data_IF_689869503406
#
_entry.id   IF_689869503406
#
_cell.length_a   1.000
_cell.length_b   1.000
_cell.length_c   1.000
_cell.angle_alpha   90.00
_cell.angle_beta   90.00
_cell.angle_gamma   90.00
#
_symmetry.space_group_name_H-M   'P 1'
#
loop_
_entity.id
_entity.type
_entity.pdbx_description
1 polymer ?
#
# COMPACT_ATOMS: atom_id res chain seq x y z
N UNK A 1 -3.96 -19.32 9.61
CA UNK A 1 -3.59 -17.83 10.42
C UNK A 1 -3.02 -16.92 9.05
N UNK A 2 -3.63 -15.83 8.99
CA UNK A 2 -3.42 -14.84 7.96
C UNK A 2 -2.11 -14.67 8.02
N UNK A 3 -1.05 -14.45 6.39
CA UNK A 3 0.26 -13.92 6.93
C UNK A 3 0.28 -12.55 5.86
N UNK A 4 0.48 -11.28 6.21
CA UNK A 4 0.39 -10.37 6.03
C UNK A 4 2.69 -9.62 5.26
N UNK A 5 2.22 -9.57 4.16
CA UNK A 5 3.60 -9.25 3.64
C UNK A 5 3.75 -7.61 3.46
N UNK A 6 4.61 -7.21 4.06
CA UNK A 6 5.16 -5.77 3.68
C UNK A 6 6.43 -5.28 3.26
N UNK A 7 6.75 -4.56 2.32
CA UNK A 7 7.91 -4.39 1.09
C UNK A 7 7.71 -2.96 1.94
N UNK A 8 9.38 -2.54 1.91
CA UNK A 8 9.77 -1.13 1.62
C UNK A 8 10.94 -0.76 1.25
N UNK A 9 11.11 0.42 0.99
CA UNK A 9 12.37 0.49 0.55
C UNK A 9 13.35 1.74 1.05
N UNK A 10 15.00 1.49 1.52
CA UNK A 10 15.63 2.28 2.07
C UNK A 10 15.68 4.12 1.18
N UNK A 11 14.78 3.52 0.33
CA UNK A 11 15.19 5.04 -0.55
C UNK A 11 13.75 5.89 -0.27
N UNK A 12 12.94 5.40 0.54
CA UNK A 12 12.04 6.27 1.45
C UNK A 12 12.20 6.87 2.91
N UNK A 13 11.59 8.36 2.83
CA UNK A 13 12.20 9.16 3.32
C UNK A 13 11.61 9.31 5.01
N UNK A 14 10.31 8.03 5.12
CA UNK A 14 9.62 8.12 6.23
C UNK A 14 9.62 6.47 6.03
N UNK A 15 9.74 6.07 7.62
CA UNK A 15 9.63 4.74 7.75
C UNK A 15 8.04 4.05 7.94
N UNK A 16 7.68 3.66 6.28
CA UNK A 16 6.45 3.52 6.64
C UNK A 16 5.68 2.35 7.08
N UNK A 17 6.80 1.30 6.74
CA UNK A 17 6.84 -0.14 7.57
C UNK A 17 6.36 -0.25 8.50
N UNK A 18 6.62 0.39 9.45
CA UNK A 18 6.63 0.87 10.58
C UNK A 18 5.15 1.18 10.89
N UNK A 19 4.26 1.89 10.61
CA UNK A 19 2.71 2.41 10.37
C UNK A 19 1.74 1.72 9.79
N UNK A 20 2.83 0.90 8.87
CA UNK A 20 1.65 -0.66 8.55
C UNK A 20 1.85 -1.72 9.31
N UNK A 21 2.97 -2.07 9.94
CA UNK A 21 3.01 -2.93 10.87
C UNK A 21 1.78 -3.25 12.37
N UNK A 22 2.53 -1.74 12.44
CA UNK A 22 1.46 -1.25 13.64
C UNK A 22 0.01 -1.49 13.77
N UNK A 23 -0.30 -1.06 12.29
CA UNK A 23 -2.05 -0.68 11.88
C UNK A 23 -2.31 -2.69 11.82
N UNK A 24 -1.50 -3.23 11.61
CA UNK A 24 -1.91 -4.91 10.78
C UNK A 24 -2.32 -5.34 12.10
N UNK A 25 -1.04 -5.52 13.22
CA UNK A 25 -1.34 -6.07 14.13
C UNK A 25 -2.36 -5.38 15.11
N UNK A 26 -3.00 -4.40 15.14
CA UNK A 26 -3.91 -4.05 15.75
C UNK A 26 -5.35 -4.51 15.11
N UNK A 27 -5.28 -4.47 13.86
CA UNK A 27 -6.58 -4.72 12.90
C UNK A 27 -6.62 -6.32 13.39
N UNK A 28 -5.79 -7.33 13.37
CA UNK A 28 -5.41 -8.54 12.79
C UNK A 28 -4.51 -9.24 13.81
N UNK A 29 -5.02 -8.84 15.27
CA UNK A 29 -3.90 -9.56 16.54
C UNK A 29 -3.07 -11.12 16.24
N UNK A 30 -3.98 -11.85 15.83
CA UNK A 30 -3.38 -13.06 15.42
C UNK A 30 -3.44 -13.00 13.79
N UNK A 31 -2.72 -12.74 13.75
CA UNK A 31 -1.95 -12.41 12.16
C UNK A 31 -0.33 -12.47 12.10
N UNK A 32 -0.10 -13.02 11.25
CA UNK A 32 1.33 -13.46 10.91
C UNK A 32 1.96 -11.93 9.72
N UNK A 33 2.85 -11.33 10.44
CA UNK A 33 3.64 -10.62 9.28
C UNK A 33 5.30 -10.90 9.51
N UNK A 34 5.38 -10.70 7.86
CA UNK A 34 6.72 -10.97 7.16
C UNK A 34 6.55 -9.42 6.56
N UNK A 35 8.09 -9.21 6.60
CA UNK A 35 8.98 -7.58 5.90
C UNK A 35 9.83 -8.21 4.99
N UNK A 36 10.19 -7.07 3.92
CA UNK A 36 11.30 -7.21 2.98
C UNK A 36 11.59 -6.03 2.44
N UNK A 37 12.69 -5.50 2.93
CA UNK A 37 12.95 -4.48 2.70
C UNK A 37 14.34 -3.97 1.49
N UNK A 38 14.08 -3.13 0.11
CA UNK A 38 14.38 -3.08 -0.72
C UNK A 38 15.52 -1.60 -0.81
N UNK A 39 16.26 -1.19 -1.82
CA UNK A 39 16.82 0.07 -2.11
C UNK A 39 15.80 0.92 -2.72
N UNK A 40 15.01 0.41 -3.33
CA UNK A 40 13.78 1.56 -3.99
C UNK A 40 12.86 1.11 -4.96
N UNK A 41 12.07 2.25 -5.46
CA UNK A 41 10.62 1.39 -6.09
C UNK A 41 11.00 -0.08 -6.79
N UNK A 42 11.79 0.12 -7.74
CA UNK A 42 12.10 -0.77 -8.79
C UNK A 42 12.40 -2.19 -8.35
N UNK A 43 12.32 -2.07 -7.13
CA UNK A 43 12.68 -3.99 -6.34
C UNK A 43 11.41 -4.14 -5.86
N UNK A 44 10.46 -3.36 -5.91
CA UNK A 44 8.98 -3.71 -4.62
C UNK A 44 8.58 -4.86 -5.63
N UNK A 45 7.88 -4.83 -6.81
CA UNK A 45 7.31 -6.05 -7.46
C UNK A 45 7.96 -7.41 -7.09
N UNK A 46 9.56 -7.13 -7.18
CA UNK A 46 10.29 -8.59 -7.10
C UNK A 46 10.61 -8.57 -5.10
N UNK A 47 10.33 -7.86 -4.50
CA UNK A 47 9.60 -7.83 -2.94
C UNK A 47 8.78 -8.52 -2.44
N UNK A 48 7.75 -8.23 -3.69
CA UNK A 48 5.76 -8.63 -3.25
C UNK A 48 6.00 -9.85 -3.36
N UNK A 49 6.56 -10.03 -4.73
CA UNK A 49 6.44 -11.69 -5.00
C UNK A 49 7.37 -12.70 -3.94
N UNK A 50 8.85 -12.25 -3.77
CA UNK A 50 9.67 -13.40 -2.63
C UNK A 50 8.27 -12.87 -1.52
N UNK A 51 7.54 -12.39 -1.05
CA UNK A 51 6.96 -12.76 -0.01
C UNK A 51 5.90 -13.39 -0.62
N UNK A 52 5.09 -13.45 -1.11
CA UNK A 52 3.98 -14.85 -1.61
C UNK A 52 4.75 -15.66 -1.74
N UNK A 53 6.04 -16.20 -2.21
CA UNK A 53 6.96 -17.00 -1.86
C UNK A 53 6.93 -17.98 -0.71
N UNK A 54 7.13 -17.24 0.18
CA UNK A 54 7.09 -17.29 1.50
C UNK A 54 5.73 -17.46 2.30
N UNK A 55 4.74 -17.35 1.10
CA UNK A 55 3.32 -17.58 1.85
C UNK A 55 2.27 -16.40 2.57
N UNK A 56 2.93 -15.39 1.73
CA UNK A 56 1.77 -14.23 2.05
C UNK A 56 0.48 -14.08 1.65
N UNK A 57 0.02 -13.68 2.02
CA UNK A 57 -2.14 -14.26 1.76
C UNK A 57 -2.25 -12.60 0.90
N UNK A 58 -1.58 -11.75 1.36
CA UNK A 58 -1.35 -10.46 0.86
C UNK A 58 -0.33 -9.64 1.03
N UNK A 59 -0.09 -8.44 0.12
CA UNK A 59 1.07 -7.78 0.61
C UNK A 59 0.89 -5.87 0.68
N UNK A 60 1.28 -5.16 1.25
CA UNK A 60 1.51 -3.73 0.95
C UNK A 60 2.94 -3.36 0.69
N UNK A 61 3.06 -2.57 -0.09
CA UNK A 61 4.61 -1.73 -1.06
C UNK A 61 4.41 -0.83 -0.67
N UNK A 62 5.57 -0.22 -0.10
CA UNK A 62 5.56 1.08 0.67
C UNK A 62 6.87 1.86 -0.36
N UNK A 63 6.77 2.76 -1.39
CA UNK A 63 7.30 2.84 -2.26
C UNK A 63 7.32 4.64 -1.80
N UNK A 64 8.10 5.50 -2.26
CA UNK A 64 8.87 7.02 -2.00
C UNK A 64 9.45 7.54 -3.78
N UNK A 65 8.66 8.57 -4.12
CA UNK A 65 9.19 9.33 -5.71
C UNK A 65 9.58 10.31 -5.33
N UNK A 66 10.67 10.90 -6.03
CA UNK A 66 11.09 12.25 -5.83
C UNK A 66 10.54 13.18 -6.80
N UNK A 67 10.86 13.89 -6.77
CA UNK A 67 9.61 15.50 -8.01
C UNK A 67 10.38 15.40 -9.07
N UNK A 68 11.02 14.64 -9.47
CA UNK A 68 11.45 14.59 -11.38
C UNK A 68 10.43 13.66 -11.81
N UNK A 69 10.29 14.44 -12.93
CA UNK A 69 9.48 13.53 -14.39
C UNK A 69 10.19 12.27 -14.53
N UNK A 70 11.36 11.77 -14.39
CA UNK A 70 12.56 10.71 -14.23
C UNK A 70 11.67 9.84 -13.21
N UNK A 71 11.82 9.62 -11.65
CA UNK A 71 11.25 9.35 -10.67
C UNK A 71 9.90 8.87 -11.43
N UNK A 72 8.76 9.71 -11.87
CA UNK A 72 7.22 9.48 -11.97
C UNK A 72 7.26 8.16 -13.02
N UNK A 73 8.25 8.39 -14.30
CA UNK A 73 8.63 7.39 -14.97
C UNK A 73 8.85 5.82 -14.54
N UNK A 74 9.95 6.15 -13.08
CA UNK A 74 10.38 4.85 -12.81
C UNK A 74 9.00 4.09 -11.77
N UNK A 75 8.23 5.42 -11.15
CA UNK A 75 7.20 4.96 -10.58
C UNK A 75 5.98 4.49 -11.65
N UNK A 76 5.55 4.85 -12.62
CA UNK A 76 4.90 4.03 -13.92
C UNK A 76 5.41 2.46 -13.97
N UNK A 77 6.85 2.71 -13.94
CA UNK A 77 7.35 1.30 -14.73
C UNK A 77 7.04 -0.04 -13.35
N UNK A 78 7.20 0.75 -11.96
CA UNK A 78 7.10 -0.34 -11.20
C UNK A 78 5.64 -0.33 -10.82
N UNK A 79 4.73 0.44 -10.84
CA UNK A 79 3.16 -0.44 -10.87
C UNK A 79 3.04 -1.08 -11.79
N UNK A 80 3.60 -1.03 -13.12
CA UNK A 80 3.01 -2.23 -13.78
C UNK A 80 3.83 -3.87 -13.63
N UNK A 81 4.75 -3.55 -12.93
CA UNK A 81 4.99 -4.71 -12.52
C UNK A 81 4.65 -4.93 -11.11
N UNK A 82 3.89 -4.11 -10.26
CA UNK A 82 3.08 -4.84 -9.47
C UNK A 82 1.99 -5.29 -9.74
N UNK A 83 1.29 -4.71 -10.81
CA UNK A 83 -0.09 -4.91 -11.23
C UNK A 83 0.31 -6.66 -12.11
N UNK A 84 1.20 -6.82 -12.69
CA UNK A 84 1.72 -8.32 -13.48
C UNK A 84 1.71 -9.41 -12.35
N UNK A 85 2.04 -8.39 -10.69
CA UNK A 85 2.59 -10.02 -9.94
C UNK A 85 1.60 -10.18 -9.31
N UNK A 86 0.61 -9.16 -9.65
CA UNK A 86 -1.02 -9.29 -8.53
C UNK A 86 -1.54 -10.15 -9.55
N UNK A 87 -1.96 -9.96 -10.50
CA UNK A 87 -2.46 -11.09 -11.39
C UNK A 87 -1.66 -12.45 -11.65
N UNK A 88 -0.24 -12.66 -11.60
CA UNK A 88 0.36 -13.73 -11.79
C UNK A 88 -0.14 -14.56 -10.07
N UNK A 89 0.08 -13.90 -9.38
CA UNK A 89 -0.01 -14.37 -8.09
C UNK A 89 -1.71 -14.85 -7.42
N UNK A 90 -2.48 -14.22 -8.56
CA UNK A 90 -3.96 -14.06 -7.75
C UNK A 90 -3.99 -14.04 -5.81
N UNK A 91 -3.48 -12.93 -5.88
CA UNK A 91 -2.68 -12.43 -4.39
C UNK A 91 -2.75 -10.66 -4.31
N UNK A 92 -3.64 -10.00 -3.61
CA UNK A 92 -3.53 -8.52 -3.74
C UNK A 92 -2.35 -8.22 -3.08
N UNK A 93 -1.75 -6.92 -4.05
CA UNK A 93 -0.46 -6.28 -3.33
C UNK A 93 -1.36 -4.71 -3.53
N UNK A 94 -1.23 -4.22 -2.16
CA UNK A 94 -1.85 -2.81 -1.96
C UNK A 94 -0.72 -2.03 -1.91
N UNK A 95 -0.34 -1.28 -2.94
CA UNK A 95 0.38 -0.33 -3.70
C UNK A 95 0.44 1.03 -2.83
N UNK A 96 1.10 1.35 -1.86
CA UNK A 96 1.01 2.52 -0.98
C UNK A 96 2.03 3.09 -1.55
N UNK A 97 2.78 4.16 -2.54
CA UNK A 97 3.34 5.28 -2.85
C UNK A 97 3.12 6.83 -2.34
N UNK A 98 4.35 7.61 -2.21
CA UNK A 98 4.30 8.48 -1.97
C UNK A 98 4.87 9.67 -2.72
N UNK A 99 4.65 10.69 -3.18
CA UNK A 99 5.29 11.66 -4.37
C UNK A 99 5.69 12.80 -3.30
N UNK A 100 6.96 13.28 -3.41
CA UNK A 100 7.19 14.34 -2.76
C UNK A 100 6.39 15.88 -3.32
N UNK A 101 5.98 15.98 -4.57
CA UNK A 101 5.30 17.01 -4.86
C UNK A 101 3.49 16.65 -4.64
N UNK A 102 3.25 15.35 -4.27
CA UNK A 102 2.31 15.89 -3.65
C UNK A 102 1.50 16.63 -2.59
N UNK A 103 2.46 17.30 -2.10
CA UNK A 103 1.94 17.79 -0.19
C UNK A 103 3.36 18.67 -0.50
N UNK A 104 3.15 19.74 0.08
CA UNK A 104 4.19 20.29 0.91
C UNK A 104 5.26 19.47 1.94
N UNK A 105 6.81 19.60 2.02
CA UNK A 105 7.53 19.04 2.62
C UNK A 105 7.16 18.42 4.08
N UNK A 106 6.88 19.90 4.80
CA UNK A 106 6.27 20.01 6.21
C UNK A 106 5.38 18.69 6.04
N UNK A 107 4.17 18.09 5.34
CA UNK A 107 3.42 17.39 5.30
C UNK A 107 3.34 15.70 4.89
N UNK A 108 4.46 16.04 4.30
CA UNK A 108 5.12 14.54 3.69
C UNK A 108 4.97 13.53 4.77
N UNK A 109 5.17 14.05 6.10
CA UNK A 109 5.52 13.18 7.19
C UNK A 109 3.75 12.05 7.80
N UNK A 110 2.90 13.39 7.87
CA UNK A 110 1.61 13.32 8.03
C UNK A 110 0.78 12.70 7.00
N UNK A 111 1.13 12.69 5.58
CA UNK A 111 0.74 12.21 4.89
C UNK A 111 1.19 10.85 4.36
N UNK A 112 2.27 10.05 4.29
CA UNK A 112 2.66 9.13 4.57
C UNK A 112 2.29 7.99 5.59
N UNK A 113 2.26 8.48 6.89
CA UNK A 113 1.59 8.07 8.38
C UNK A 113 0.27 7.31 7.78
N UNK A 114 -0.55 8.76 7.27
CA UNK A 114 -1.96 8.19 7.04
C UNK A 114 -2.27 7.50 6.11
N UNK A 115 -1.62 7.59 4.74
CA UNK A 115 -1.57 6.69 3.85
C UNK A 115 -1.17 5.00 4.36
N UNK A 116 -0.39 4.89 4.97
CA UNK A 116 0.28 3.63 5.35
C UNK A 116 -1.19 2.81 6.01
N UNK A 117 -1.69 3.37 7.33
CA UNK A 117 -2.41 2.99 8.16
C UNK A 117 -3.72 3.04 7.56
N UNK A 118 -4.29 3.96 6.66
CA UNK A 118 -5.48 3.45 6.07
C UNK A 118 -5.41 2.21 5.18
N UNK A 119 -4.25 2.43 4.19
CA UNK A 119 -3.85 1.01 3.49
C UNK A 119 -3.78 -0.15 4.09
N UNK A 120 -3.21 -0.33 5.27
CA UNK A 120 -2.53 -1.22 5.68
C UNK A 120 -4.55 -1.86 6.16
N UNK A 121 -4.87 -1.23 6.62
CA UNK A 121 -6.58 -1.31 7.60
C UNK A 121 -7.34 -2.01 6.13
N UNK A 122 -6.80 -1.67 5.18
CA UNK A 122 -7.96 -2.13 3.72
C UNK A 122 -7.43 -3.55 3.27
N UNK A 123 -5.85 -3.26 3.60
CA UNK A 123 -5.42 -5.12 3.22
C UNK A 123 -5.79 -5.98 4.48
N UNK A 124 -6.13 -5.76 5.22
CA UNK A 124 -6.39 -6.79 6.49
C UNK A 124 -7.74 -6.90 5.91
N UNK A 125 -8.82 -6.56 5.93
CA UNK A 125 -10.02 -6.35 5.27
C UNK A 125 -10.44 -7.41 4.07
N UNK A 126 -9.83 -6.86 3.07
CA UNK A 126 -9.27 -7.54 2.07
C UNK A 126 -8.96 -9.27 2.06
N UNK A 127 -7.70 -9.15 2.67
CA UNK A 127 -7.45 -10.53 2.56
C UNK A 127 -8.00 -11.07 3.80
N UNK A 128 -8.21 -10.92 4.99
CA UNK A 128 -8.62 -11.72 6.22
C UNK A 128 -10.52 -11.81 5.75
N UNK A 129 -10.76 -11.00 5.76
CA UNK A 129 -12.80 -10.95 5.30
C UNK A 129 -12.82 -10.94 4.03
N UNK A 130 -12.38 -11.25 2.96
CA UNK A 130 -12.55 -11.16 1.63
C UNK A 130 -13.49 -9.84 0.95
N UNK A 131 -13.03 -10.19 -0.21
CA UNK A 131 -13.44 -9.08 -1.47
C UNK A 131 -14.74 -8.40 -0.83
N UNK A 132 -15.73 -9.17 -0.23
CA UNK A 132 -17.24 -8.10 0.31
C UNK A 132 -17.10 -7.33 1.28
N UNK A 133 -15.65 -7.44 1.97
CA UNK A 133 -15.27 -6.47 3.12
C UNK A 133 -15.59 -4.66 2.84
N UNK A 134 -15.50 -4.27 1.53
CA UNK A 134 -15.38 -3.29 1.36
C UNK A 134 -16.87 -2.67 0.83
N UNK A 135 -17.97 -3.86 0.50
CA UNK A 135 -18.77 -3.57 -0.63
C UNK A 135 -19.98 -2.51 0.12
N UNK A 136 -19.79 -2.58 1.60
CA UNK A 136 -20.73 -1.31 2.02
C UNK A 136 -20.72 0.44 1.80
N UNK A 137 -18.88 0.72 0.96
CA UNK A 137 -17.98 1.36 1.22
C UNK A 137 -17.83 2.04 -0.29
N UNK A 138 -18.54 1.23 -1.17
CA UNK A 138 -18.53 1.06 -2.86
C UNK A 138 -19.19 2.80 -2.87
N UNK A 139 -18.57 3.49 -4.25
CA UNK A 139 -19.36 4.74 -4.11
C UNK A 139 -19.17 6.21 -3.45
N UNK A 140 -18.53 5.68 -2.12
CA UNK A 140 -18.21 6.77 -0.96
C UNK A 140 -17.62 7.85 -1.31
N UNK A 141 -16.78 7.69 -1.98
CA UNK A 141 -15.43 8.76 -2.52
C UNK A 141 -14.59 8.27 -1.01
N UNK A 142 -14.22 8.04 -0.39
CA UNK A 142 -13.44 7.68 0.93
C UNK A 142 -11.74 7.67 0.27
N UNK A 143 -11.02 8.71 0.80
CA UNK A 143 -9.90 8.79 0.35
C UNK A 143 -8.81 8.35 1.33
N UNK A 144 -7.65 7.98 1.15
CA UNK A 144 -6.13 7.73 1.88
C UNK A 144 -5.17 8.85 1.61
N UNK A 145 -4.43 9.53 2.27
CA UNK A 145 -4.12 10.86 2.16
C UNK A 145 -4.35 12.57 2.36
N UNK A 146 -5.68 12.05 2.29
CA UNK A 146 -6.87 13.55 1.99
C UNK A 146 -8.13 13.09 2.27
N UNK A 147 -9.01 14.79 2.43
CA UNK A 147 -10.19 14.15 2.98
C UNK A 147 -11.26 13.54 1.87
N UNK A 148 -12.47 12.72 2.51
CA UNK A 148 -12.77 12.16 1.36
C UNK A 148 -13.44 13.36 0.16
N UNK A 149 -13.52 12.52 -0.61
CA UNK A 149 -14.24 13.30 -1.44
C UNK A 149 -15.65 13.27 -1.62
N UNK A 150 -16.31 12.13 -0.66
CA UNK A 150 -17.56 12.19 -0.79
C UNK A 150 -18.39 11.42 -1.94
N UNK A 151 -19.53 10.80 -1.35
CA UNK A 151 -19.91 10.46 -2.64
C UNK A 151 -20.42 11.61 -3.82
N UNK A 152 -20.52 11.33 -5.45
CA UNK A 152 -21.42 12.12 -5.99
C UNK A 152 -22.73 11.47 -6.89
N UNK A 153 -24.03 12.19 -6.15
CA UNK A 153 -24.82 11.24 -6.55
C UNK A 153 -25.61 12.13 -7.51
N UNK A 154 -25.79 11.69 -8.81
CA UNK A 154 -26.08 12.25 -9.75
C UNK A 154 -27.43 11.49 -10.33
N UNK A 155 -28.72 11.81 -10.97
CA UNK A 155 -29.72 13.32 -10.65
C UNK A 155 -30.83 11.77 -10.06
N UNK A 156 -32.03 12.25 -9.98
CA UNK A 156 -33.27 11.92 -9.81
C UNK A 156 -33.82 11.43 -11.14
#
# INVERSE_FOLDING_TARGET
MVKYGIVDTTFSRVDMGKYAYDTIRREDPDGEIIRYTVPGIKDLPLGATKLFEKGADGVITLGWVGKTKLDKYSYLATSIGLIQAQLLSKRHIMDVTVHEDEVEESMLLALAKDRSTKHAANLVKLVRDGGSSLSSMAGKGIRQGYNNAGQILSED
#
